data_IF_673901067171
#
_entry.id   IF_673901067171
#
_cell.length_a   1.000
_cell.length_b   1.000
_cell.length_c   1.000
_cell.angle_alpha   90.00
_cell.angle_beta   90.00
_cell.angle_gamma   90.00
#
_symmetry.space_group_name_H-M   'P 1'
#
loop_
_entity.id
_entity.type
_entity.pdbx_description
1 polymer ?
#
# COMPACT_ATOMS: atom_id res chain seq x y z
N UNK A 1 -6.33 -34.24 -15.30
CA UNK A 1 -6.02 -32.84 -15.28
C UNK A 1 -5.16 -32.12 -15.02
N UNK A 2 -4.46 -31.46 -15.53
CA UNK A 2 -2.58 -31.09 -15.58
C UNK A 2 -2.47 -29.69 -14.32
N UNK A 3 -2.27 -29.83 -13.89
CA UNK A 3 -1.93 -29.01 -12.82
C UNK A 3 -1.16 -27.95 -13.27
N UNK A 4 -1.59 -27.21 -14.13
CA UNK A 4 -1.05 -25.92 -14.86
C UNK A 4 -1.01 -24.79 -13.38
N UNK A 5 0.14 -25.04 -12.73
CA UNK A 5 0.68 -23.78 -11.93
C UNK A 5 0.66 -22.91 -12.81
N UNK A 6 -0.13 -21.87 -12.39
CA UNK A 6 0.25 -20.70 -13.39
C UNK A 6 1.07 -19.98 -12.61
N UNK A 7 2.12 -19.46 -13.35
CA UNK A 7 3.16 -18.90 -13.28
C UNK A 7 2.96 -16.98 -12.58
N UNK A 8 2.42 -17.30 -11.38
CA UNK A 8 1.60 -15.76 -11.05
C UNK A 8 3.23 -15.03 -10.32
N UNK A 9 4.09 -14.65 -11.22
CA UNK A 9 4.85 -13.52 -10.89
C UNK A 9 4.52 -12.43 -11.72
N UNK A 10 5.02 -11.79 -10.91
CA UNK A 10 4.44 -10.05 -11.22
C UNK A 10 4.95 -9.37 -12.29
N UNK A 11 4.64 -8.91 -13.01
CA UNK A 11 4.98 -8.71 -14.88
C UNK A 11 5.49 -7.46 -15.03
N UNK A 12 5.98 -6.95 -13.43
CA UNK A 12 6.61 -5.49 -13.73
C UNK A 12 7.73 -5.35 -14.08
N UNK A 13 8.07 -4.59 -15.17
CA UNK A 13 9.52 -4.70 -16.10
C UNK A 13 10.07 -3.24 -15.47
N UNK A 14 10.11 -2.15 -14.62
CA UNK A 14 10.49 -1.28 -14.34
C UNK A 14 9.83 -0.16 -13.37
N UNK A 15 10.31 0.88 -13.41
CA UNK A 15 9.67 2.09 -12.90
C UNK A 15 10.00 3.50 -13.94
N UNK A 16 9.32 4.49 -13.89
CA UNK A 16 9.59 5.84 -14.63
C UNK A 16 9.37 6.26 -13.82
N UNK A 17 10.77 7.80 -14.00
CA UNK A 17 9.94 9.02 -13.47
C UNK A 17 8.78 9.37 -13.97
N UNK A 18 7.76 10.21 -13.34
CA UNK A 18 6.64 10.70 -14.01
C UNK A 18 6.91 12.18 -14.09
N UNK A 19 8.05 12.98 -14.78
CA UNK A 19 8.24 13.97 -15.21
C UNK A 19 9.10 13.79 -16.68
N UNK A 20 10.22 13.23 -16.78
CA UNK A 20 11.31 12.63 -18.50
C UNK A 20 10.87 11.43 -18.89
N UNK A 21 10.21 10.77 -17.99
CA UNK A 21 9.85 9.48 -18.46
C UNK A 21 11.51 8.30 -18.24
N UNK A 22 12.40 8.81 -17.59
CA UNK A 22 13.86 8.16 -17.57
C UNK A 22 13.08 7.00 -16.41
N UNK A 23 13.61 5.58 -17.36
CA UNK A 23 13.69 4.08 -16.77
C UNK A 23 14.86 4.20 -15.33
N UNK A 24 14.07 3.59 -14.33
CA UNK A 24 14.47 3.11 -13.24
C UNK A 24 14.10 1.54 -12.65
N UNK A 25 15.09 1.68 -11.75
CA UNK A 25 15.20 -0.37 -11.00
C UNK A 25 14.15 -0.15 -10.15
N UNK A 26 13.02 -1.28 -10.44
CA UNK A 26 12.38 -1.65 -9.07
C UNK A 26 12.82 -2.21 -8.27
N UNK A 27 14.33 -2.71 -8.79
CA UNK A 27 15.17 -4.00 -7.49
C UNK A 27 15.76 -3.34 -6.50
N UNK A 28 15.64 -2.07 -6.38
CA UNK A 28 16.87 -0.95 -5.75
C UNK A 28 15.74 -0.30 -4.68
N UNK A 29 16.16 0.12 -3.11
CA UNK A 29 15.23 0.86 -2.40
C UNK A 29 16.04 2.23 -2.74
N UNK A 30 14.30 3.04 -3.42
CA UNK A 30 14.30 4.42 -3.62
C UNK A 30 12.53 4.65 -3.43
N UNK A 31 12.85 5.99 -3.64
CA UNK A 31 11.68 6.69 -3.03
C UNK A 31 11.22 7.79 -4.45
N UNK A 32 11.69 8.80 -4.63
CA UNK A 32 11.44 9.62 -6.23
C UNK A 32 12.63 9.32 -6.73
N UNK A 33 12.65 9.64 -8.14
CA UNK A 33 13.29 9.52 -9.15
C UNK A 33 14.75 10.61 -9.03
N UNK A 34 15.78 9.84 -9.26
CA UNK A 34 17.22 10.09 -9.10
C UNK A 34 17.60 11.77 -9.81
N UNK A 35 16.74 11.34 -11.24
CA UNK A 35 16.93 12.61 -12.45
C UNK A 35 15.96 13.63 -12.10
N UNK A 36 14.94 14.05 -11.34
CA UNK A 36 13.96 15.02 -11.40
C UNK A 36 13.62 15.44 -9.73
N UNK A 37 13.29 14.22 -9.51
CA UNK A 37 13.16 14.32 -7.88
C UNK A 37 11.41 14.17 -7.44
N UNK A 38 10.58 13.50 -8.29
CA UNK A 38 9.25 13.46 -8.87
C UNK A 38 8.96 12.01 -8.23
N UNK A 39 7.78 11.74 -8.00
CA UNK A 39 7.13 10.31 -7.88
C UNK A 39 7.94 9.32 -9.27
N UNK A 40 7.44 7.84 -8.75
CA UNK A 40 7.99 7.22 -10.02
C UNK A 40 6.79 6.17 -10.06
N UNK A 41 6.59 6.00 -11.00
CA UNK A 41 5.16 4.80 -11.66
C UNK A 41 5.89 3.95 -12.21
N UNK A 42 4.91 2.21 -11.72
CA UNK A 42 5.86 1.37 -12.15
C UNK A 42 4.92 0.88 -13.84
N UNK A 43 6.03 0.10 -14.60
CA UNK A 43 5.58 -0.06 -15.96
C UNK A 43 5.77 -2.02 -15.48
N UNK A 44 4.53 -2.73 -16.27
CA UNK A 44 4.16 -3.95 -16.20
C UNK A 44 4.39 -4.23 -18.34
N UNK A 45 4.75 -5.43 -18.66
CA UNK A 45 4.50 -6.17 -19.86
C UNK A 45 2.83 -6.64 -19.51
N UNK A 46 1.91 -6.46 -20.33
CA UNK A 46 0.85 -7.40 -19.90
C UNK A 46 0.19 -7.83 -21.11
N UNK A 47 1.42 -7.82 -22.23
CA UNK A 47 1.16 -8.67 -23.25
C UNK A 47 0.65 -9.92 -23.30
N UNK A 48 -0.91 -10.52 -24.18
CA UNK A 48 -1.61 -11.62 -23.71
C UNK A 48 -1.63 -12.21 -22.41
N UNK A 49 -2.16 -11.14 -21.39
CA UNK A 49 -2.67 -11.25 -20.26
C UNK A 49 -3.98 -11.20 -20.47
N UNK A 50 -4.72 -12.27 -20.20
CA UNK A 50 -6.40 -12.18 -19.99
C UNK A 50 -7.04 -12.27 -18.60
N UNK A 51 -8.25 -12.48 -18.25
CA UNK A 51 -9.22 -12.52 -17.43
C UNK A 51 -8.42 -14.16 -16.90
N UNK A 52 -8.07 -15.10 -17.76
CA UNK A 52 -8.00 -16.25 -16.71
C UNK A 52 -6.50 -16.41 -15.81
N UNK A 53 -5.64 -14.61 -16.39
CA UNK A 53 -4.36 -14.65 -15.48
C UNK A 53 -4.88 -14.39 -14.40
N UNK A 54 -6.30 -13.87 -13.56
CA UNK A 54 -6.37 -13.83 -12.22
C UNK A 54 -6.73 -14.97 -11.63
N UNK A 55 -6.08 -14.87 -10.55
CA UNK A 55 -6.14 -16.62 -9.38
C UNK A 55 -7.14 -16.33 -8.64
N UNK A 56 -8.01 -17.28 -9.04
CA UNK A 56 -9.84 -17.50 -8.62
C UNK A 56 -10.05 -17.95 -7.31
N UNK A 57 -9.20 -19.04 -7.24
CA UNK A 57 -8.81 -19.67 -5.83
C UNK A 57 -8.38 -18.56 -4.64
N UNK A 58 -7.66 -17.28 -4.74
CA UNK A 58 -7.13 -16.13 -4.14
C UNK A 58 -8.09 -15.31 -4.16
N UNK A 59 -8.66 -15.33 -2.78
CA UNK A 59 -9.48 -14.64 -2.09
C UNK A 59 -9.57 -13.15 -1.55
N UNK A 60 -8.10 -12.74 -1.67
CA UNK A 60 -7.45 -11.20 -1.51
C UNK A 60 -7.03 -10.41 -2.70
N UNK A 61 -6.76 -9.42 -2.47
CA UNK A 61 -6.14 -8.33 -3.58
C UNK A 61 -5.00 -9.00 -4.46
N UNK A 62 -4.35 -10.29 -3.68
CA UNK A 62 -3.17 -10.73 -4.04
C UNK A 62 -3.76 -11.92 -5.18
N UNK A 63 -4.62 -12.06 -5.74
CA UNK A 63 -5.05 -12.82 -6.95
C UNK A 63 -4.82 -11.91 -8.03
N UNK A 64 -4.31 -10.90 -8.16
CA UNK A 64 -4.02 -9.99 -9.45
C UNK A 64 -2.49 -9.48 -9.18
N UNK A 65 -1.82 -10.80 -8.38
CA UNK A 65 -0.49 -10.54 -8.34
C UNK A 65 0.47 -10.21 -9.86
N UNK A 66 -0.07 -10.90 -10.74
CA UNK A 66 0.58 -10.45 -12.16
C UNK A 66 0.88 -9.00 -12.45
N UNK A 67 -0.28 -8.24 -11.72
CA UNK A 67 -0.32 -6.68 -12.03
C UNK A 67 0.54 -5.96 -11.07
N UNK A 68 0.92 -6.75 -9.71
CA UNK A 68 1.54 -5.64 -8.20
C UNK A 68 3.00 -6.21 -7.87
N UNK A 69 3.80 -5.25 -7.90
CA UNK A 69 4.92 -5.04 -7.72
C UNK A 69 6.22 -6.08 -7.19
N UNK A 70 5.40 -6.68 -6.95
CA UNK A 70 6.20 -8.33 -5.52
C UNK A 70 6.62 -9.09 -6.50
N UNK A 71 7.72 -9.92 -6.65
CA UNK A 71 8.12 -10.60 -7.59
C UNK A 71 7.91 -12.21 -6.77
N UNK A 72 9.09 -12.04 -5.98
CA UNK A 72 8.60 -13.87 -5.10
C UNK A 72 7.42 -13.55 -4.01
N UNK A 73 6.45 -14.40 -4.48
CA UNK A 73 5.46 -14.48 -3.44
C UNK A 73 5.76 -14.63 -1.86
N UNK A 74 6.81 -15.49 -1.63
CA UNK A 74 6.89 -15.41 0.10
C UNK A 74 7.27 -13.89 0.44
N UNK A 75 7.49 -12.97 -0.55
CA UNK A 75 7.66 -11.70 0.28
C UNK A 75 6.41 -11.05 0.62
N UNK A 76 5.23 -11.42 0.26
CA UNK A 76 3.34 -11.06 0.37
C UNK A 76 3.42 -11.59 1.75
N UNK A 77 2.90 -9.80 1.94
CA UNK A 77 2.77 -9.90 3.37
C UNK A 77 1.09 -9.41 3.56
N UNK A 78 -0.11 -10.13 3.65
CA UNK A 78 -1.71 -10.10 3.78
C UNK A 78 -2.00 -10.31 5.23
N UNK A 79 -3.06 -9.56 5.13
CA UNK A 79 -3.93 -9.49 6.70
C UNK A 79 -5.25 -10.22 5.85
N UNK A 80 -5.60 -10.75 4.72
CA UNK A 80 -6.70 -11.11 3.60
C UNK A 80 -7.06 -9.72 3.12
N UNK A 81 -6.84 -8.78 2.75
CA UNK A 81 -6.92 -7.52 2.54
C UNK A 81 -7.45 -7.80 1.05
N UNK A 82 -9.24 -7.35 1.01
CA UNK A 82 -9.64 -7.46 -0.46
C UNK A 82 -10.81 -8.29 -0.52
N UNK A 83 -11.43 -8.32 -2.04
CA UNK A 83 -12.65 -9.44 -2.42
C UNK A 83 -13.75 -8.84 -1.37
N UNK A 84 -14.07 -7.22 -1.08
CA UNK A 84 -14.30 -6.96 0.23
C UNK A 84 -16.02 -6.91 -1.01
N UNK A 85 -16.74 -6.46 -0.10
CA UNK A 85 -18.51 -7.17 -0.80
C UNK A 85 -18.98 -6.11 -1.40
N UNK A 86 -20.10 -6.01 -1.99
CA UNK A 86 -20.74 -4.98 -3.30
C UNK A 86 -22.16 -5.58 -2.33
N UNK A 87 -22.96 -4.63 -2.40
CA UNK A 87 -23.67 -4.26 -2.19
C UNK A 87 -24.79 -3.35 -2.80
N UNK A 88 -26.19 -3.36 -3.65
CA UNK A 88 -26.94 -2.85 -4.49
C UNK A 88 -28.14 -1.98 -3.54
N UNK A 89 -27.52 -0.71 -3.43
CA UNK A 89 -28.30 0.44 -3.04
C UNK A 89 -29.57 0.95 -3.68
N UNK A 90 -30.51 0.20 -3.79
CA UNK A 90 -31.82 0.12 -4.41
C UNK A 90 -32.46 1.59 -4.32
N UNK A 91 -32.52 1.43 -2.91
CA UNK A 91 -33.68 2.80 -2.45
C UNK A 91 -32.80 4.46 -3.04
N UNK A 92 -31.46 3.90 -2.26
CA UNK A 92 -30.72 5.89 -2.67
C UNK A 92 -30.42 5.77 -3.74
N UNK A 93 -30.95 4.42 -4.87
CA UNK A 93 -30.73 4.51 -6.67
C UNK A 93 -31.91 5.96 -7.05
N UNK A 94 -32.66 5.08 -6.38
CA UNK A 94 -34.26 5.74 -6.78
C UNK A 94 -34.76 6.90 -6.04
N UNK A 95 -33.95 7.64 -5.15
CA UNK A 95 -34.14 8.83 -4.81
C UNK A 95 -33.24 9.56 -5.02
N UNK A 96 -32.11 9.07 -5.99
CA UNK A 96 -31.24 10.14 -6.83
C UNK A 96 -31.58 9.68 -8.11
N UNK A 97 -32.37 9.32 -8.89
CA UNK A 97 -32.97 8.84 -10.33
C UNK A 97 -31.89 8.28 -11.01
N UNK A 98 -30.70 7.59 -10.34
CA UNK A 98 -30.19 6.68 -10.87
C UNK A 98 -30.39 5.29 -10.90
N UNK A 99 -30.25 4.70 -12.62
CA UNK A 99 -30.96 3.28 -12.76
C UNK A 99 -30.34 2.07 -11.47
N UNK A 100 -28.89 2.21 -11.30
CA UNK A 100 -28.43 1.26 -10.89
C UNK A 100 -27.05 2.16 -9.83
N UNK A 101 -27.19 1.45 -8.32
CA UNK A 101 -26.08 2.43 -7.52
C UNK A 101 -25.75 1.47 -6.65
N UNK A 102 -24.55 0.94 -7.08
CA UNK A 102 -23.63 -0.33 -5.76
C UNK A 102 -22.79 0.59 -5.15
N UNK A 103 -22.63 -0.21 -3.62
CA UNK A 103 -21.79 0.22 -2.43
C UNK A 103 -20.74 -0.82 -2.21
N UNK A 104 -19.49 -0.23 -2.77
CA UNK A 104 -18.10 -1.71 -2.39
C UNK A 104 -17.67 -0.84 -1.14
N UNK A 105 -18.05 -2.22 0.39
CA UNK A 105 -17.44 -1.75 1.38
C UNK A 105 -15.99 -2.01 1.78
N UNK A 106 -15.46 -0.58 1.25
CA UNK A 106 -14.00 -0.66 2.26
C UNK A 106 -13.90 -1.04 3.50
N UNK A 107 -14.46 -0.77 4.09
CA UNK A 107 -14.38 -0.36 5.69
C UNK A 107 -14.48 -2.29 6.66
N UNK A 108 -14.88 -3.08 5.76
CA UNK A 108 -13.98 -4.57 6.34
C UNK A 108 -13.01 -5.06 5.55
N UNK A 109 -12.13 -4.62 4.90
CA UNK A 109 -11.04 -4.63 5.09
C UNK A 109 -10.32 -4.92 6.28
N UNK A 110 -9.01 -5.46 6.64
CA UNK A 110 -7.99 -5.52 7.54
C UNK A 110 -7.95 -3.93 8.46
N UNK A 111 -8.13 -3.71 9.82
CA UNK A 111 -7.62 -2.31 10.08
C UNK A 111 -8.57 -1.00 9.24
N UNK A 112 -10.10 -1.87 9.53
CA UNK A 112 -11.33 -1.19 8.72
C UNK A 112 -11.11 0.08 8.25
N UNK A 113 -9.94 -0.14 7.09
CA UNK A 113 -10.08 0.41 5.56
C UNK A 113 -9.46 0.29 4.83
N UNK A 114 -9.90 0.88 3.23
CA UNK A 114 -9.18 0.71 2.49
C UNK A 114 -7.68 0.87 2.09
N UNK A 115 -7.32 1.70 3.40
CA UNK A 115 -5.36 1.41 3.57
C UNK A 115 -4.72 0.35 3.36
N UNK A 116 -5.78 -0.41 3.82
CA UNK A 116 -5.05 -2.02 4.30
C UNK A 116 -4.25 -2.48 2.83
N UNK A 117 -4.71 -2.33 1.54
CA UNK A 117 -4.66 -2.42 0.04
C UNK A 117 -3.32 -2.04 0.02
N UNK A 118 -2.77 -0.72 0.08
CA UNK A 118 -1.79 0.01 -0.21
C UNK A 118 -0.39 -0.43 0.33
N UNK A 119 -0.85 -0.51 2.27
CA UNK A 119 -0.39 -0.89 2.81
C UNK A 119 0.60 -2.53 2.76
N UNK A 120 -0.68 -3.38 2.66
CA UNK A 120 0.21 -4.91 2.03
C UNK A 120 0.75 -4.62 0.70
N UNK A 121 0.80 -3.81 0.02
CA UNK A 121 1.49 -3.87 -1.22
C UNK A 121 2.98 -3.09 -1.07
N UNK A 122 2.70 -1.85 -0.53
CA UNK A 122 3.99 -1.33 0.27
C UNK A 122 5.17 -2.04 1.09
N UNK A 123 4.51 -2.60 1.95
CA UNK A 123 5.39 -3.62 3.11
C UNK A 123 6.01 -4.82 2.54
N UNK A 124 4.76 -5.34 1.78
CA UNK A 124 5.30 -6.64 0.79
C UNK A 124 6.87 -5.98 0.22
N UNK A 125 6.65 -5.25 -0.45
CA UNK A 125 7.95 -4.79 -1.62
C UNK A 125 8.79 -4.37 -0.80
N UNK A 126 8.64 -3.34 0.16
CA UNK A 126 9.92 -3.52 1.51
C UNK A 126 10.47 -4.35 2.13
N UNK A 127 9.95 -5.40 2.36
CA UNK A 127 10.10 -7.09 2.92
C UNK A 127 10.81 -7.71 1.41
N UNK A 128 10.48 -7.59 0.53
CA UNK A 128 11.53 -8.17 -0.78
C UNK A 128 12.61 -7.13 -1.43
N UNK A 129 12.95 -6.00 -0.83
CA UNK A 129 13.90 -5.07 -1.27
C UNK A 129 14.98 -5.06 0.30
N UNK A 130 14.57 -6.11 1.26
CA UNK A 130 15.28 -5.49 3.03
C UNK A 130 14.93 -4.89 3.29
N UNK A 131 14.33 -4.42 3.29
CA UNK A 131 13.68 -2.76 4.12
C UNK A 131 13.15 -3.38 5.80
N UNK A 132 14.19 -2.80 6.73
CA UNK A 132 13.70 -3.16 8.49
C UNK A 132 13.17 -2.24 8.73
N UNK A 133 13.41 -0.74 8.41
CA UNK A 133 12.49 0.09 8.89
C UNK A 133 11.93 0.73 8.16
N UNK A 134 10.68 1.01 8.50
CA UNK A 134 9.68 2.29 7.72
C UNK A 134 9.22 3.74 8.72
N UNK A 135 8.90 4.54 7.98
CA UNK A 135 8.37 5.89 8.69
C UNK A 135 7.21 6.38 7.69
N UNK A 136 6.29 7.13 8.90
CA UNK A 136 4.78 7.55 7.58
C UNK A 136 4.66 8.51 8.41
N UNK A 137 4.15 10.04 8.09
CA UNK A 137 3.43 10.90 8.82
C UNK A 137 1.69 10.53 8.30
N UNK A 138 1.03 10.47 9.16
CA UNK A 138 -0.38 10.53 9.00
C UNK A 138 -1.10 11.25 10.20
N UNK A 139 -2.37 11.06 9.71
CA UNK A 139 -3.65 11.66 10.98
C UNK A 139 -4.80 10.89 10.96
N UNK A 140 -4.78 9.17 10.13
CA UNK A 140 -5.52 8.93 10.06
C UNK A 140 -5.33 7.19 10.16
N UNK A 141 -6.45 6.57 9.25
CA UNK A 141 -6.09 5.14 8.98
C UNK A 141 -4.73 4.37 8.97
N UNK A 142 -3.94 5.10 7.80
CA UNK A 142 -2.71 4.67 7.40
C UNK A 142 -1.73 4.37 8.20
N UNK A 143 -1.74 4.76 9.75
CA UNK A 143 -0.99 4.63 10.81
C UNK A 143 -1.22 3.08 11.20
N UNK A 144 -2.25 3.21 11.41
CA UNK A 144 -2.47 1.61 11.92
C UNK A 144 -2.46 0.53 11.11
N UNK A 145 -2.94 0.80 9.91
CA UNK A 145 -2.41 -0.24 8.54
C UNK A 145 -0.88 -0.27 8.61
N UNK A 146 -0.16 0.60 8.33
CA UNK A 146 1.35 0.25 8.09
C UNK A 146 1.85 -0.31 9.73
N UNK A 147 1.56 -0.07 10.71
CA UNK A 147 1.93 -0.73 11.74
C UNK A 147 1.46 -2.48 11.99
N UNK A 148 0.09 -2.62 11.42
CA UNK A 148 -0.59 -4.13 11.26
C UNK A 148 0.66 -4.74 10.46
N UNK A 149 0.97 -4.47 9.27
CA UNK A 149 1.15 -5.01 8.19
C UNK A 149 2.81 -5.03 8.09
N UNK A 150 3.40 -4.24 8.96
CA UNK A 150 5.08 -3.94 9.45
C UNK A 150 4.94 -5.04 10.68
N UNK A 151 4.26 -5.29 11.79
CA UNK A 151 4.32 -6.14 12.41
C UNK A 151 4.10 -7.62 12.47
N UNK A 152 3.44 -7.92 10.78
CA UNK A 152 3.23 -9.15 10.55
C UNK A 152 4.39 -9.52 9.77
N UNK A 153 5.32 -8.54 9.48
CA UNK A 153 6.27 -8.44 8.21
C UNK A 153 7.71 -8.54 9.03
N UNK A 154 7.82 -8.30 10.26
CA UNK A 154 8.98 -8.27 11.13
C UNK A 154 9.75 -6.74 10.55
N UNK A 155 9.15 -5.79 10.54
CA UNK A 155 9.38 -4.35 9.87
C UNK A 155 9.45 -3.52 11.31
N UNK A 156 10.40 -2.66 11.65
CA UNK A 156 9.98 -1.65 12.58
C UNK A 156 9.24 -0.77 12.05
N UNK A 157 7.96 -0.02 12.78
CA UNK A 157 7.11 0.70 12.00
C UNK A 157 7.63 2.55 12.95
N UNK A 158 7.84 3.28 12.40
CA UNK A 158 7.78 4.72 12.98
C UNK A 158 6.23 5.54 12.33
N UNK A 159 5.36 5.65 13.32
CA UNK A 159 4.24 6.25 12.93
C UNK A 159 4.52 7.97 13.34
N UNK A 160 4.27 8.63 12.95
CA UNK A 160 4.09 10.41 13.09
C UNK A 160 2.81 10.41 13.01
N UNK A 161 2.02 11.29 14.34
CA UNK A 161 0.99 11.99 13.83
C UNK A 161 0.54 13.10 14.49
N UNK A 162 -0.31 14.28 14.54
CA UNK A 162 -0.54 15.50 14.95
C UNK A 162 -1.06 14.96 16.11
N UNK A 163 -0.94 15.92 17.43
CA UNK A 163 -1.38 15.35 18.79
C UNK A 163 -2.71 15.20 18.79
N UNK A 164 -3.62 15.93 18.04
CA UNK A 164 -5.00 16.21 18.37
C UNK A 164 -5.50 15.16 17.44
N UNK A 165 -5.03 13.84 16.64
CA UNK A 165 -5.90 12.84 16.02
C UNK A 165 -6.30 11.91 17.36
N UNK A 166 -7.49 11.26 16.61
CA UNK A 166 -8.69 10.88 17.72
C UNK A 166 -7.76 9.46 18.53
N UNK A 167 -7.51 9.39 20.00
CA UNK A 167 -6.86 8.19 20.26
C UNK A 167 -7.25 7.32 19.84
N UNK A 168 -8.09 6.36 19.06
CA UNK A 168 -8.41 5.39 18.74
C UNK A 168 -7.48 4.73 18.14
N UNK A 169 -7.20 5.56 16.70
CA UNK A 169 -5.93 5.73 15.82
C UNK A 169 -4.49 5.52 16.06
N UNK A 170 -4.31 5.94 17.61
CA UNK A 170 -3.31 6.21 18.11
C UNK A 170 -2.84 4.90 18.90
N UNK A 171 -4.01 4.67 19.15
CA UNK A 171 -4.25 2.98 20.47
C UNK A 171 -3.75 2.15 19.04
N UNK A 172 -4.36 2.30 18.27
CA UNK A 172 -4.15 1.25 17.06
C UNK A 172 -2.80 1.03 16.63
N UNK A 173 -1.97 1.82 16.16
CA UNK A 173 -0.56 2.23 16.32
C UNK A 173 0.01 1.22 17.18
N UNK A 174 -0.13 1.67 18.21
CA UNK A 174 0.60 0.79 19.29
C UNK A 174 0.30 -0.66 19.94
N UNK A 175 -0.73 -0.84 19.93
CA UNK A 175 -0.97 -2.05 20.09
C UNK A 175 -0.35 -3.63 18.97
N UNK A 176 -0.23 -2.62 17.50
CA UNK A 176 0.66 -3.39 16.48
C UNK A 176 1.91 -3.43 16.54
N UNK A 177 2.60 -2.55 17.92
CA UNK A 177 3.64 -2.50 18.54
C UNK A 177 4.90 -1.05 17.50
N UNK A 178 4.19 -0.21 17.03
CA UNK A 178 4.32 0.89 16.06
C UNK A 178 5.31 1.98 17.33
N UNK A 179 6.41 2.55 16.72
CA UNK A 179 6.82 3.49 17.52
C UNK A 179 6.00 4.81 17.22
N UNK A 180 4.92 5.52 18.07
CA UNK A 180 4.29 6.61 17.75
C UNK A 180 5.21 7.92 18.40
N UNK A 181 5.16 8.69 17.33
CA UNK A 181 5.83 9.77 17.85
C UNK A 181 4.46 11.33 17.55
N UNK A 182 4.08 12.15 18.34
CA UNK A 182 2.78 12.92 18.44
C UNK A 182 3.69 14.28 18.49
N UNK A 183 3.10 15.06 17.35
CA UNK A 183 3.95 16.51 17.01
C UNK A 183 2.49 17.26 17.22
N UNK A 184 2.84 18.27 18.05
CA UNK A 184 2.39 19.59 17.94
C UNK A 184 2.21 20.40 17.20
N UNK A 185 1.37 19.78 15.96
CA UNK A 185 1.27 20.89 14.90
C UNK A 185 0.37 19.79 13.67
N UNK A 186 0.18 20.52 12.51
CA UNK A 186 -0.41 19.68 11.57
C UNK A 186 0.18 18.57 10.95
N UNK A 187 -0.57 18.26 9.64
CA UNK A 187 0.13 17.17 8.97
C UNK A 187 1.89 16.87 8.24
N UNK A 188 1.88 18.34 8.07
CA UNK A 188 2.73 18.95 7.36
C UNK A 188 4.20 19.15 7.98
N UNK A 189 3.95 19.23 9.29
CA UNK A 189 5.19 19.33 10.65
C UNK A 189 5.52 17.76 10.73
N UNK A 190 4.20 16.71 10.90
CA UNK A 190 4.42 15.38 11.09
C UNK A 190 5.41 14.84 9.60
N UNK A 191 5.20 15.15 8.57
CA UNK A 191 6.06 15.07 7.46
C UNK A 191 7.21 15.43 6.68
N UNK A 192 7.43 16.82 7.83
CA UNK A 192 8.75 17.40 8.32
C UNK A 192 9.75 16.30 8.55
N UNK A 193 9.13 15.89 9.89
CA UNK A 193 9.83 15.05 11.26
C UNK A 193 9.90 13.59 10.09
N UNK A 194 9.28 12.85 9.64
CA UNK A 194 9.08 11.95 8.44
C UNK A 194 10.23 11.50 8.01
N UNK A 195 10.65 13.36 7.34
CA UNK A 195 11.64 13.33 6.35
C UNK A 195 13.62 13.24 7.39
N UNK A 196 13.13 14.30 8.23
CA UNK A 196 14.12 14.09 9.40
C UNK A 196 14.41 12.54 9.50
N UNK A 197 13.96 11.36 10.08
CA UNK A 197 14.10 10.44 10.37
C UNK A 197 14.38 9.33 9.50
N UNK A 198 13.62 9.86 8.57
CA UNK A 198 14.04 8.93 7.06
C UNK A 198 15.65 9.07 6.81
N UNK A 199 16.10 10.32 6.75
CA UNK A 199 17.87 10.54 6.31
C UNK A 199 18.37 10.65 7.59
N UNK A 200 18.07 10.29 8.65
CA UNK A 200 18.89 10.27 10.03
C UNK A 200 19.23 8.68 10.28
N UNK A 201 18.01 7.53 9.94
CA UNK A 201 17.96 6.37 9.98
C UNK A 201 18.16 5.42 9.02
N UNK A 202 18.01 5.82 8.00
CA UNK A 202 17.57 4.95 6.56
C UNK A 202 16.21 4.34 6.76
N UNK A 203 15.46 5.03 7.13
CA UNK A 203 14.05 4.58 7.37
C UNK A 203 13.39 4.60 5.78
N UNK A 204 12.48 3.76 5.72
CA UNK A 204 11.67 3.69 4.43
C UNK A 204 10.88 4.45 4.23
N UNK A 205 10.33 6.03 4.11
CA UNK A 205 9.12 6.92 3.83
C UNK A 205 8.24 6.42 3.23
N UNK A 206 7.09 5.71 3.91
CA UNK A 206 5.72 5.48 3.19
C UNK A 206 5.02 6.84 3.20
N UNK A 207 5.15 8.21 3.20
CA UNK A 207 4.63 9.30 3.12
C UNK A 207 3.94 9.17 1.55
N UNK A 208 2.66 9.38 1.00
CA UNK A 208 2.09 9.32 0.23
C UNK A 208 2.16 9.95 -1.16
N UNK A 209 2.46 9.57 -2.51
CA UNK A 209 3.38 9.99 -3.43
C UNK A 209 4.50 9.79 -3.32
N UNK A 210 5.47 9.72 -2.09
CA UNK A 210 6.93 9.04 -2.19
C UNK A 210 7.33 8.25 -2.42
N UNK A 211 6.69 7.03 -1.79
CA UNK A 211 6.90 5.62 -2.85
C UNK A 211 6.00 5.05 -4.04
N UNK A 212 6.65 4.39 -5.41
CA UNK A 212 5.59 3.86 -5.89
C UNK A 212 4.64 2.95 -5.86
N UNK A 213 4.98 2.39 -4.51
CA UNK A 213 4.24 0.33 -4.53
C UNK A 213 2.98 0.92 -3.58
N UNK A 214 2.91 1.67 -2.76
CA UNK A 214 1.64 1.66 -2.80
C UNK A 214 0.48 2.24 -3.55
N UNK A 215 0.43 2.72 -4.08
CA UNK A 215 -0.24 3.43 -5.41
C UNK A 215 -0.52 2.49 -5.99
N UNK A 216 0.04 1.22 -6.37
CA UNK A 216 -0.08 0.18 -7.10
C UNK A 216 -1.41 -0.83 -6.00
N UNK A 217 -1.11 -0.87 -5.15
CA UNK A 217 -2.26 -1.92 -3.69
C UNK A 217 -3.71 -1.21 -3.82
N UNK A 218 -3.86 0.06 -5.07
CA UNK A 218 -5.42 0.51 -5.10
C UNK A 218 -5.56 0.57 -6.65
N UNK A 219 -4.92 -0.10 -7.17
CA UNK A 219 -5.33 -0.13 -8.47
C UNK A 219 -6.53 -1.19 -8.79
#
# INVERSE_FOLDING_TARGET
MKNQQLNTRSLITHLVCSKCNATCSHQIVQTFSSCCNVPLSAVYHLKNQTIDSIHTTEYTMWRYQFVLPVIDPANIVSLNEGFTPISQLKKLADQLSIDTLYLKDEAVNPTGSFKARGLSMGVSKAKELGIKQMVIPTAGNAGGAMSAYCAKAGIEATVIMPKHTADTLKEECRLYGANLIQIDGLIDACGKKAREIAASTGAFDMSTMKEPYRLEGKK
#
